data_IF_977931982240
#
_entry.id   IF_977931982240
#
_cell.length_a   1.000
_cell.length_b   1.000
_cell.length_c   1.000
_cell.angle_alpha   90.00
_cell.angle_beta   90.00
_cell.angle_gamma   90.00
#
_symmetry.space_group_name_H-M   'P 1'
#
loop_
_entity.id
_entity.type
_entity.pdbx_description
1 polymer ?
#
# COMPACT_ATOMS: atom_id res chain seq x y z
N UNK A 1 2.42 -8.06 71.74
CA UNK A 1 3.18 -9.22 71.10
C UNK A 1 2.30 -10.62 70.20
N UNK A 2 3.18 -11.14 69.50
CA UNK A 2 2.53 -12.16 68.33
C UNK A 2 2.19 -11.60 66.95
N UNK A 3 2.55 -11.65 65.97
CA UNK A 3 3.43 -12.52 65.38
C UNK A 3 3.91 -12.11 63.76
N UNK A 4 4.65 -11.53 63.29
CA UNK A 4 4.71 -11.50 61.82
C UNK A 4 5.14 -12.85 61.26
N UNK A 5 4.58 -12.73 59.92
CA UNK A 5 5.12 -14.41 58.73
C UNK A 5 5.14 -13.36 57.61
N UNK A 6 6.59 -13.24 57.52
CA UNK A 6 7.24 -12.79 56.24
C UNK A 6 7.14 -13.53 55.43
N UNK A 7 6.38 -13.29 54.25
CA UNK A 7 6.64 -14.34 53.05
C UNK A 7 8.09 -14.01 52.66
N UNK A 8 8.99 -15.11 51.94
CA UNK A 8 9.95 -14.92 51.38
C UNK A 8 9.70 -14.80 49.69
N UNK A 9 10.95 -13.63 49.20
CA UNK A 9 10.55 -13.27 48.15
C UNK A 9 11.14 -14.52 46.96
N UNK A 10 10.58 -14.70 45.44
CA UNK A 10 10.49 -15.53 44.84
C UNK A 10 12.28 -15.67 44.26
N UNK A 11 12.67 -16.25 43.89
CA UNK A 11 14.30 -15.84 43.07
C UNK A 11 14.03 -15.56 41.67
N UNK A 12 14.64 -14.17 41.57
CA UNK A 12 14.66 -14.06 39.92
C UNK A 12 15.39 -15.17 39.13
N UNK A 13 14.96 -15.22 38.34
CA UNK A 13 15.19 -16.16 36.60
C UNK A 13 16.70 -15.37 36.12
N UNK A 14 17.59 -15.80 36.24
CA UNK A 14 18.95 -15.32 35.60
C UNK A 14 18.56 -14.98 33.98
N UNK A 15 19.16 -14.01 33.58
CA UNK A 15 19.34 -13.47 32.06
C UNK A 15 20.60 -14.08 31.78
N UNK A 16 21.00 -15.17 30.71
CA UNK A 16 21.81 -14.96 30.12
C UNK A 16 22.58 -14.19 29.04
N UNK A 17 23.50 -13.63 29.54
CA UNK A 17 24.48 -12.48 29.22
C UNK A 17 25.83 -14.03 28.61
N UNK A 18 26.64 -14.36 27.80
CA UNK A 18 27.23 -13.05 26.75
C UNK A 18 27.04 -14.11 25.05
N UNK A 19 27.18 -13.05 24.16
CA UNK A 19 28.35 -12.67 23.20
C UNK A 19 28.03 -11.71 22.91
N UNK A 20 29.75 -10.72 23.26
CA UNK A 20 29.98 -9.29 22.27
C UNK A 20 30.51 -9.77 21.77
N UNK A 21 30.64 -9.18 20.42
CA UNK A 21 31.58 -8.59 19.87
C UNK A 21 31.14 -7.88 18.85
N UNK A 22 31.64 -6.97 18.42
CA UNK A 22 32.11 -5.83 17.24
C UNK A 22 31.00 -5.14 16.48
N UNK A 23 30.91 -3.98 17.56
CA UNK A 23 30.50 -2.73 16.43
C UNK A 23 31.51 -2.69 15.70
N UNK A 24 30.60 -2.33 13.74
CA UNK A 24 31.67 -1.57 13.31
C UNK A 24 29.88 -1.56 11.84
N UNK A 25 29.95 -0.06 11.79
CA UNK A 25 28.93 1.02 11.01
C UNK A 25 27.27 -0.09 10.15
N UNK A 26 26.57 0.72 10.43
CA UNK A 26 25.32 0.24 10.10
C UNK A 26 25.17 1.16 8.64
N UNK A 27 24.59 0.71 7.49
CA UNK A 27 23.59 1.23 7.04
C UNK A 27 22.05 0.54 7.26
N UNK A 28 20.97 1.07 7.81
CA UNK A 28 20.15 0.80 7.67
C UNK A 28 19.53 -0.53 6.53
N UNK A 29 19.75 -1.25 6.21
CA UNK A 29 18.87 -2.47 4.27
C UNK A 29 17.90 -2.82 5.14
N UNK A 30 16.63 -1.77 5.29
CA UNK A 30 15.61 -2.22 4.83
C UNK A 30 14.59 -3.05 3.96
N UNK A 31 14.55 -4.49 3.82
CA UNK A 31 14.17 -5.11 2.46
C UNK A 31 13.78 -4.20 0.96
N UNK A 32 14.36 -3.93 0.52
CA UNK A 32 14.27 -3.25 -1.03
C UNK A 32 13.39 -4.34 -1.86
N UNK A 33 11.69 -4.50 -1.85
CA UNK A 33 11.50 -5.56 -3.48
C UNK A 33 12.29 -5.95 -4.30
N UNK A 34 12.67 -7.04 -4.53
CA UNK A 34 13.30 -7.58 -5.88
C UNK A 34 13.14 -6.34 -6.90
N UNK A 35 14.15 -6.21 -7.62
CA UNK A 35 13.86 -5.64 -8.75
C UNK A 35 12.97 -5.73 -9.59
N UNK A 36 11.27 -5.26 -9.79
CA UNK A 36 10.35 -5.88 -10.84
C UNK A 36 10.81 -6.18 -12.28
N UNK A 37 10.28 -7.90 -12.30
CA UNK A 37 10.21 -8.18 -13.76
C UNK A 37 9.56 -7.10 -14.54
N UNK A 38 9.95 -6.56 -16.24
CA UNK A 38 8.96 -5.83 -16.72
C UNK A 38 7.36 -5.80 -16.37
N UNK A 39 6.70 -4.91 -16.88
CA UNK A 39 5.26 -4.81 -16.55
C UNK A 39 4.89 -5.38 -17.57
N UNK A 40 3.78 -6.35 -16.97
CA UNK A 40 2.60 -6.89 -17.81
C UNK A 40 2.03 -6.16 -18.86
N UNK A 41 1.76 -6.70 -19.85
CA UNK A 41 1.42 -5.98 -20.87
C UNK A 41 -0.35 -5.90 -20.64
N UNK A 42 -0.65 -4.64 -21.30
CA UNK A 42 -2.28 -4.28 -20.99
C UNK A 42 -2.63 -5.53 -21.55
N UNK A 43 -4.35 -5.70 -21.00
CA UNK A 43 -5.23 -6.59 -21.26
C UNK A 43 -5.93 -6.21 -22.30
N UNK A 44 -6.39 -6.79 -23.64
CA UNK A 44 -6.99 -6.32 -24.25
C UNK A 44 -8.40 -4.95 -23.92
N UNK A 45 -8.57 -4.00 -24.37
CA UNK A 45 -9.41 -3.42 -24.43
C UNK A 45 -10.98 -4.17 -24.17
N UNK A 46 -12.36 -3.62 -23.26
CA UNK A 46 -13.46 -4.56 -23.83
C UNK A 46 -14.22 -3.45 -24.92
N UNK A 47 -15.02 -4.43 -25.32
CA UNK A 47 -15.48 -3.59 -26.76
C UNK A 47 -16.89 -3.34 -25.82
N UNK A 48 -17.18 -1.76 -25.83
CA UNK A 48 -18.87 -1.26 -25.66
C UNK A 48 -19.56 -0.46 -24.57
N UNK A 49 -18.52 0.01 -23.92
CA UNK A 49 -18.93 0.80 -22.63
C UNK A 49 -18.05 2.06 -22.48
N UNK A 50 -18.90 3.00 -22.70
CA UNK A 50 -18.28 4.33 -22.73
C UNK A 50 -17.29 4.63 -21.35
N UNK A 51 -15.90 4.66 -21.35
CA UNK A 51 -15.45 4.81 -20.30
C UNK A 51 -15.86 5.68 -19.15
N UNK A 52 -15.85 5.35 -17.87
CA UNK A 52 -16.17 6.79 -17.22
C UNK A 52 -15.10 7.54 -16.69
N UNK A 53 -15.20 8.45 -16.95
CA UNK A 53 -14.07 9.46 -16.67
C UNK A 53 -13.44 9.36 -15.23
N UNK A 54 -12.22 9.09 -15.37
CA UNK A 54 -11.48 9.32 -14.04
C UNK A 54 -10.02 10.18 -13.80
N UNK A 55 -9.97 11.11 -12.93
CA UNK A 55 -8.80 11.63 -12.78
C UNK A 55 -7.41 11.38 -13.42
N UNK A 56 -7.22 11.94 -14.39
CA UNK A 56 -6.06 11.55 -15.19
C UNK A 56 -4.66 11.74 -14.43
N UNK A 57 -3.56 10.84 -14.10
CA UNK A 57 -2.73 11.16 -13.60
C UNK A 57 -1.75 12.29 -14.59
N UNK A 58 -1.40 13.63 -14.22
CA UNK A 58 -0.40 14.59 -14.98
C UNK A 58 0.62 13.44 -15.05
N UNK A 59 1.17 13.61 -16.30
CA UNK A 59 3.09 13.57 -16.52
C UNK A 59 4.18 14.24 -16.55
N UNK A 60 5.41 14.06 -16.37
CA UNK A 60 6.27 15.25 -17.20
C UNK A 60 6.82 15.94 -15.69
N UNK A 61 6.62 15.46 -14.73
CA UNK A 61 7.62 16.18 -13.53
C UNK A 61 8.92 15.58 -13.35
N UNK A 62 10.01 16.43 -12.84
CA UNK A 62 10.82 15.77 -12.51
C UNK A 62 11.30 14.54 -11.56
N UNK A 63 12.63 13.98 -11.54
CA UNK A 63 12.74 13.36 -10.00
C UNK A 63 12.82 14.12 -8.96
N UNK A 64 12.30 13.65 -7.79
CA UNK A 64 11.93 14.31 -6.56
C UNK A 64 11.15 14.58 -5.51
N UNK A 65 10.58 15.01 -5.13
CA UNK A 65 9.33 15.02 -4.02
C UNK A 65 8.38 15.92 -4.41
N UNK A 66 7.34 15.51 -4.77
CA UNK A 66 6.04 16.25 -5.01
C UNK A 66 4.50 16.15 -4.45
N UNK A 67 4.22 17.66 -3.89
CA UNK A 67 2.79 17.30 -3.41
C UNK A 67 1.82 16.04 -4.89
N UNK A 68 1.10 15.15 -3.76
CA UNK A 68 0.28 14.12 -4.48
C UNK A 68 -0.58 14.80 -5.64
N UNK A 69 -0.81 15.96 -5.39
CA UNK A 69 -2.23 16.46 -5.87
C UNK A 69 -1.41 17.09 -7.39
N UNK A 70 -0.04 17.14 -7.44
CA UNK A 70 1.22 17.52 -8.68
C UNK A 70 0.71 16.60 -9.53
N UNK A 71 0.63 15.31 -9.18
CA UNK A 71 0.26 14.21 -9.99
C UNK A 71 -0.73 13.71 -10.28
N UNK A 72 -2.05 14.17 -9.37
CA UNK A 72 -3.35 13.94 -9.74
C UNK A 72 -4.13 15.08 -8.74
N UNK A 73 -4.41 16.02 -9.51
CA UNK A 73 -4.98 17.36 -9.32
C UNK A 73 -6.37 17.15 -9.33
N UNK A 74 -7.09 16.22 -9.64
CA UNK A 74 -8.67 15.96 -10.09
C UNK A 74 -8.91 14.77 -9.26
N UNK A 75 -8.27 14.06 -8.17
CA UNK A 75 -8.57 13.05 -7.42
C UNK A 75 -9.55 13.66 -6.62
N UNK A 76 -9.47 15.04 -6.24
CA UNK A 76 -10.59 15.35 -4.65
C UNK A 76 -11.67 15.47 -4.94
N UNK A 77 -12.42 14.76 -6.23
CA UNK A 77 -13.59 14.78 -6.75
C UNK A 77 -13.86 13.25 -6.82
N UNK A 78 -12.59 12.37 -7.21
CA UNK A 78 -12.95 11.15 -6.83
C UNK A 78 -13.94 10.16 -5.53
N UNK A 79 -15.31 9.60 -5.89
CA UNK A 79 -15.56 8.68 -5.01
C UNK A 79 -14.81 7.72 -3.86
N UNK A 80 -13.82 7.69 -4.90
CA UNK A 80 -12.33 6.70 -3.73
C UNK A 80 -12.39 7.44 -2.34
N UNK A 81 -11.95 8.81 -2.60
CA UNK A 81 -11.55 8.88 -1.39
C UNK A 81 -12.46 8.83 0.20
N UNK A 82 -14.10 8.18 -0.15
CA UNK A 82 -14.62 7.43 0.90
C UNK A 82 -13.91 6.15 1.38
N UNK A 83 -13.17 5.73 0.28
CA UNK A 83 -12.72 4.32 1.04
C UNK A 83 -11.32 4.32 1.43
N UNK A 84 -10.53 5.40 0.83
CA UNK A 84 -9.03 5.98 1.47
C UNK A 84 -9.13 6.16 2.58
N UNK A 85 -10.13 7.21 3.01
CA UNK A 85 -10.12 7.53 4.38
C UNK A 85 -10.92 6.58 5.44
N UNK A 86 -10.95 7.45 6.56
CA UNK A 86 -11.71 6.65 7.56
C UNK A 86 -12.57 7.83 8.62
N UNK A 87 -13.50 7.74 8.99
CA UNK A 87 -14.07 8.70 10.16
C UNK A 87 -13.49 9.22 10.70
N UNK A 88 -12.00 9.08 11.68
CA UNK A 88 -11.01 9.88 11.92
C UNK A 88 -9.89 10.54 11.23
N UNK A 89 -9.41 9.52 10.44
CA UNK A 89 -8.62 10.64 8.98
C UNK A 89 -9.18 10.70 7.45
N UNK A 90 -10.39 11.72 7.23
CA UNK A 90 -10.70 11.80 5.97
C UNK A 90 -10.21 11.57 5.22
N UNK A 91 -10.10 11.36 3.54
CA UNK A 91 -9.74 10.60 2.50
C UNK A 91 -8.74 11.97 1.82
N UNK A 92 -9.32 12.80 1.71
CA UNK A 92 -9.39 14.48 1.57
C UNK A 92 -7.95 14.90 2.15
N UNK A 93 -7.57 14.88 3.63
CA UNK A 93 -6.62 15.33 4.35
C UNK A 93 -5.52 14.06 4.12
N UNK A 94 -5.92 13.15 3.46
CA UNK A 94 -5.10 12.44 3.46
C UNK A 94 -3.88 12.63 2.00
N UNK A 95 -4.99 12.61 1.12
CA UNK A 95 -4.44 13.31 -0.68
C UNK A 95 -3.95 15.04 -0.35
N UNK A 96 -4.10 15.35 0.33
CA UNK A 96 -3.66 17.02 0.63
C UNK A 96 -2.15 16.81 1.51
N UNK A 97 -2.01 15.85 2.16
CA UNK A 97 -0.79 15.97 2.91
C UNK A 97 0.12 14.81 1.91
N UNK A 98 -0.41 14.03 1.59
CA UNK A 98 0.71 13.02 0.90
C UNK A 98 1.57 13.24 -0.51
N UNK A 99 2.89 13.24 -0.06
CA UNK A 99 3.68 13.42 -1.27
C UNK A 99 3.87 12.09 -2.09
N UNK A 100 4.47 12.51 -3.12
CA UNK A 100 5.01 11.10 -4.20
C UNK A 100 6.71 11.58 -4.36
N UNK A 101 7.72 10.84 -4.38
CA UNK A 101 8.58 10.83 -4.77
C UNK A 101 8.95 10.14 -5.98
N UNK A 102 9.01 11.00 -7.25
CA UNK A 102 9.94 10.29 -8.44
C UNK A 102 11.06 9.73 -8.16
N UNK A 103 11.45 8.44 -8.70
CA UNK A 103 12.50 7.95 -8.98
C UNK A 103 13.33 7.36 -9.82
N UNK A 104 14.61 7.43 -10.26
CA UNK A 104 15.26 6.79 -11.41
C UNK A 104 15.18 5.30 -11.34
N UNK A 105 14.52 4.61 -10.83
CA UNK A 105 15.02 3.23 -10.41
C UNK A 105 13.78 2.53 -11.29
N UNK A 106 13.88 0.95 -11.32
CA UNK A 106 12.77 0.06 -11.83
C UNK A 106 11.88 -0.05 -10.83
N UNK A 107 10.57 -0.36 -11.36
CA UNK A 107 9.83 -0.57 -10.13
C UNK A 107 8.43 -0.24 -10.77
N UNK A 108 7.42 -0.13 -9.62
CA UNK A 108 5.53 0.40 -9.74
C UNK A 108 5.95 1.63 -8.87
N UNK A 109 4.97 1.58 -7.86
CA UNK A 109 5.13 2.54 -6.57
C UNK A 109 5.14 1.61 -5.18
N UNK A 110 5.37 2.36 -4.21
CA UNK A 110 5.33 1.75 -2.78
C UNK A 110 5.43 2.97 -1.98
N UNK A 111 4.74 2.44 -0.45
CA UNK A 111 5.39 3.62 0.97
C UNK A 111 6.62 3.52 1.19
N UNK A 112 7.61 4.59 1.54
CA UNK A 112 8.51 4.66 2.37
C UNK A 112 7.92 5.26 3.51
N UNK A 113 8.32 4.25 4.56
CA UNK A 113 7.62 4.76 6.08
C UNK A 113 8.78 5.87 6.59
N UNK A 114 10.32 5.52 6.28
CA UNK A 114 10.89 6.21 6.86
C UNK A 114 10.42 7.55 6.59
N UNK A 115 10.38 7.69 5.31
CA UNK A 115 10.20 9.46 4.61
C UNK A 115 9.00 8.79 4.37
N UNK A 116 7.89 9.29 5.07
CA UNK A 116 5.89 8.94 4.84
C UNK A 116 5.14 9.37 3.28
N UNK A 117 6.18 8.66 2.22
CA UNK A 117 5.43 9.42 0.85
C UNK A 117 5.44 8.20 0.23
N UNK A 118 4.84 8.33 -1.27
CA UNK A 118 4.59 7.12 -2.35
C UNK A 118 5.83 7.70 -3.20
N UNK A 119 6.95 6.51 -3.10
CA UNK A 119 8.12 6.17 -3.78
C UNK A 119 7.14 5.78 -5.33
N UNK A 120 7.59 6.32 -6.51
CA UNK A 120 7.41 5.83 -7.70
C UNK A 120 8.49 5.82 -8.75
N UNK A 121 8.22 4.97 -9.36
CA UNK A 121 9.58 4.80 -10.20
C UNK A 121 9.37 5.48 -11.70
N UNK A 122 10.43 6.06 -12.15
CA UNK A 122 9.94 6.81 -13.47
C UNK A 122 9.49 6.17 -14.68
N UNK A 123 10.11 4.94 -14.95
CA UNK A 123 9.59 4.55 -16.12
C UNK A 123 7.68 3.80 -15.48
N UNK A 124 7.23 3.73 -14.62
CA UNK A 124 5.96 3.53 -14.30
C UNK A 124 5.19 4.76 -14.64
N UNK A 125 6.01 5.42 -14.02
CA UNK A 125 4.98 7.20 -13.81
C UNK A 125 5.67 7.57 -15.57
N UNK A 126 6.23 7.30 -16.20
CA UNK A 126 5.80 8.10 -17.50
C UNK A 126 5.09 7.39 -18.50
N UNK A 127 5.10 5.81 -18.16
CA UNK A 127 4.85 4.86 -19.39
C UNK A 127 3.36 3.71 -18.89
N UNK A 128 3.33 3.75 -17.85
CA UNK A 128 2.46 3.29 -17.14
C UNK A 128 0.98 3.05 -17.57
N UNK A 129 0.43 2.53 -17.97
CA UNK A 129 -1.00 2.57 -18.40
C UNK A 129 -1.64 3.56 -17.07
N UNK A 130 -2.59 4.90 -17.44
CA UNK A 130 -3.49 5.37 -16.78
C UNK A 130 -4.56 4.92 -15.69
N UNK A 131 -4.88 4.58 -15.96
CA UNK A 131 -6.13 3.66 -15.00
C UNK A 131 -5.39 2.68 -13.95
N UNK A 132 -4.61 1.86 -14.06
CA UNK A 132 -3.36 1.26 -13.29
C UNK A 132 -3.02 1.66 -12.33
N UNK A 133 -2.49 3.56 -12.92
CA UNK A 133 -1.12 4.29 -12.38
C UNK A 133 -2.37 5.00 -11.32
N UNK A 134 -3.79 5.16 -11.51
CA UNK A 134 -4.39 6.01 -10.94
C UNK A 134 -5.11 5.34 -9.99
N UNK A 135 -5.37 4.02 -10.05
CA UNK A 135 -5.62 2.94 -8.85
C UNK A 135 -4.46 2.80 -8.08
N UNK A 136 -3.26 2.43 -8.41
CA UNK A 136 -1.84 2.17 -7.71
C UNK A 136 -1.94 3.74 -6.60
N UNK A 137 -1.96 4.89 -6.97
CA UNK A 137 -1.93 5.70 -6.46
C UNK A 137 -3.25 6.27 -5.03
N UNK A 138 -3.87 5.23 -5.75
CA UNK A 138 -5.23 5.77 -4.59
C UNK A 138 -4.38 4.14 -3.52
N UNK A 139 -4.55 3.11 -3.84
CA UNK A 139 -3.48 1.67 -2.96
C UNK A 139 -2.65 2.64 -2.32
N UNK A 140 -1.50 2.93 -2.95
CA UNK A 140 -0.88 3.57 -1.84
C UNK A 140 -1.07 5.27 -0.86
N UNK A 141 -2.01 5.54 -1.39
CA UNK A 141 -2.73 6.78 -0.17
C UNK A 141 -3.21 6.16 0.76
N UNK A 142 -3.94 5.11 0.79
CA UNK A 142 -4.34 4.25 1.69
C UNK A 142 -3.14 3.55 2.75
N UNK A 143 -1.96 3.37 2.25
CA UNK A 143 -0.87 3.25 3.06
C UNK A 143 -0.62 4.20 3.84
N UNK A 144 -0.51 5.33 3.28
CA UNK A 144 -0.05 6.45 3.75
C UNK A 144 -1.07 6.95 5.20
N UNK A 145 -2.49 6.73 4.59
CA UNK A 145 -3.17 6.49 5.63
C UNK A 145 -3.13 5.73 7.27
N UNK A 146 -2.84 4.59 6.91
CA UNK A 146 -2.58 3.38 7.34
C UNK A 146 -1.42 3.76 8.96
N UNK A 147 -0.33 4.14 7.71
CA UNK A 147 0.90 5.08 8.87
C UNK A 147 0.43 6.04 9.33
N UNK A 148 -0.52 7.38 9.04
CA UNK A 148 -0.65 8.09 10.29
C UNK A 148 -1.85 7.54 11.48
N UNK A 149 -2.27 6.35 11.13
CA UNK A 149 -3.07 5.34 12.23
C UNK A 149 -2.30 4.73 13.35
N UNK A 150 -0.49 4.73 12.82
CA UNK A 150 -0.05 4.07 13.55
C UNK A 150 0.30 2.25 13.18
N UNK A 151 -0.52 1.63 11.94
CA UNK A 151 -0.12 0.79 11.83
C UNK A 151 1.27 0.09 10.80
N UNK A 152 1.50 -1.33 11.04
CA UNK A 152 2.23 -1.62 10.46
C UNK A 152 1.88 -2.10 9.19
N UNK A 153 2.75 -1.34 7.81
CA UNK A 153 1.94 -1.68 6.40
C UNK A 153 2.91 -2.95 6.15
N UNK A 154 4.32 -3.16 6.85
CA UNK A 154 4.88 -4.09 5.83
C UNK A 154 5.27 -5.41 7.09
N UNK A 155 3.91 -5.41 7.91
CA UNK A 155 4.01 -6.84 8.54
C UNK A 155 3.92 -8.00 7.86
N UNK A 156 5.32 -8.36 8.68
CA UNK A 156 5.71 -9.60 7.95
C UNK A 156 5.24 -11.06 8.38
N UNK A 157 4.49 -10.72 9.38
CA UNK A 157 4.25 -11.63 10.19
C UNK A 157 2.66 -12.45 9.51
N UNK A 158 2.20 -11.67 8.35
CA UNK A 158 1.42 -12.16 6.87
C UNK A 158 2.18 -11.83 5.73
N UNK A 159 2.08 -13.10 5.12
CA UNK A 159 2.25 -13.04 3.65
C UNK A 159 1.42 -12.03 2.91
N UNK A 160 2.36 -11.66 1.64
CA UNK A 160 1.47 -10.37 1.03
C UNK A 160 0.06 -10.15 0.94
N UNK A 161 -0.15 -11.33 0.32
CA UNK A 161 -1.52 -11.31 -0.14
C UNK A 161 -2.60 -11.82 1.07
N UNK A 162 -1.93 -11.86 2.02
CA UNK A 162 -3.31 -12.05 3.51
C UNK A 162 -2.44 -10.72 4.70
N UNK A 163 -1.90 -9.90 4.14
CA UNK A 163 -1.69 -8.57 4.95
C UNK A 163 -3.21 -7.73 5.19
N UNK A 164 -3.50 -7.71 6.33
CA UNK A 164 -4.67 -6.43 6.05
C UNK A 164 -4.50 -5.27 5.41
N UNK A 165 -3.61 -4.75 5.47
CA UNK A 165 -2.91 -3.47 5.22
C UNK A 165 -3.18 -3.77 3.53
N UNK A 166 -2.30 -4.67 2.68
CA UNK A 166 -2.53 -4.86 1.22
C UNK A 166 -3.66 -5.15 1.08
N UNK A 167 -4.60 -6.21 1.61
CA UNK A 167 -6.48 -5.95 1.62
C UNK A 167 -7.07 -4.97 1.42
N UNK A 168 -6.77 -4.07 2.46
CA UNK A 168 -7.57 -2.83 2.06
C UNK A 168 -7.26 -2.36 1.33
N UNK A 169 -6.26 -1.88 0.88
CA UNK A 169 -5.48 -1.33 0.18
C UNK A 169 -5.61 -1.54 -1.48
N UNK A 170 -5.63 -2.67 -1.32
CA UNK A 170 -6.36 -3.34 -2.67
C UNK A 170 -8.20 -3.20 -2.70
N UNK A 171 -8.40 -3.26 -2.18
CA UNK A 171 -10.26 -3.12 -1.63
C UNK A 171 -10.50 -1.95 -2.49
N UNK A 172 -9.78 -0.85 -2.15
CA UNK A 172 -9.85 0.74 -2.39
C UNK A 172 -9.98 0.60 -3.84
N UNK A 173 -8.45 0.40 -4.21
CA UNK A 173 -8.06 0.58 -5.91
C UNK A 173 -9.25 -0.45 -6.59
N UNK A 174 -10.01 -1.71 -6.37
CA UNK A 174 -10.47 -2.83 -6.66
C UNK A 174 -12.36 -2.33 -6.88
N UNK A 175 -12.80 -1.66 -5.63
CA UNK A 175 -13.89 -0.57 -5.66
C UNK A 175 -13.76 0.45 -6.73
N UNK A 176 -12.83 1.07 -6.42
CA UNK A 176 -12.41 2.25 -7.62
C UNK A 176 -12.89 1.60 -8.79
N UNK A 177 -12.18 0.86 -9.47
CA UNK A 177 -12.03 0.01 -10.78
C UNK A 177 -13.09 -0.30 -11.00
N UNK A 178 -13.77 -1.53 -10.37
CA UNK A 178 -15.37 -2.00 -10.84
C UNK A 178 -16.20 -0.90 -11.01
N UNK A 179 -16.21 0.64 -10.33
CA UNK A 179 -16.58 2.11 -9.96
C UNK A 179 -16.79 2.22 -11.56
N UNK A 180 -15.55 2.43 -12.04
CA UNK A 180 -15.09 2.83 -13.12
C UNK A 180 -15.40 1.66 -14.85
N UNK A 181 -15.76 0.53 -14.33
CA UNK A 181 -16.06 -0.51 -15.57
C UNK A 181 -15.22 -1.35 -15.63
N UNK A 182 -14.20 -1.58 -14.98
CA UNK A 182 -13.15 -3.22 -15.05
C UNK A 182 -13.71 -4.12 -14.32
N UNK A 183 -14.41 -5.09 -15.31
CA UNK A 183 -14.48 -6.32 -15.31
C UNK A 183 -13.44 -7.34 -14.27
N UNK A 184 -14.07 -8.21 -14.19
CA UNK A 184 -13.32 -9.35 -13.32
C UNK A 184 -11.90 -9.49 -13.69
N UNK A 185 -11.77 -9.68 -15.22
CA UNK A 185 -10.24 -10.33 -15.87
C UNK A 185 -9.30 -8.91 -15.81
N UNK A 186 -9.91 -7.54 -15.82
CA UNK A 186 -9.28 -6.39 -15.97
C UNK A 186 -8.78 -6.88 -14.25
N UNK A 187 -9.96 -6.29 -13.56
CA UNK A 187 -9.17 -6.70 -12.11
C UNK A 187 -8.67 -7.37 -11.55
N UNK A 188 -8.73 -8.45 -12.09
CA UNK A 188 -7.33 -9.53 -11.61
C UNK A 188 -6.49 -9.51 -12.30
N UNK A 189 -6.26 -8.80 -13.53
CA UNK A 189 -4.84 -8.38 -13.90
C UNK A 189 -3.95 -6.83 -13.11
N UNK A 190 -4.81 -6.38 -12.84
CA UNK A 190 -4.56 -5.36 -11.94
C UNK A 190 -4.00 -5.76 -10.55
N UNK A 191 -4.49 -6.50 -9.83
CA UNK A 191 -4.43 -7.47 -8.88
C UNK A 191 -3.29 -8.39 -8.51
N UNK A 192 -2.81 -8.30 -9.86
CA UNK A 192 -1.66 -9.70 -10.35
C UNK A 192 -0.41 -9.03 -9.78
N UNK A 193 0.48 -9.38 -8.64
CA UNK A 193 2.20 -9.06 -9.10
C UNK A 193 3.25 -9.88 -9.66
N UNK A 194 4.18 -9.99 -9.88
CA UNK A 194 5.43 -10.71 -10.37
C UNK A 194 5.52 -11.52 -8.95
N UNK A 195 5.59 -10.98 -7.73
CA UNK A 195 6.01 -12.14 -6.64
C UNK A 195 4.91 -12.42 -6.07
N UNK A 196 3.35 -13.48 -6.86
CA UNK A 196 2.08 -13.50 -6.25
C UNK A 196 2.43 -15.06 -7.69
N UNK A 197 1.59 -16.12 -7.50
CA UNK A 197 1.15 -16.89 -7.58
C UNK A 197 -0.21 -16.94 -8.23
N UNK A 198 -0.99 -17.43 -9.29
CA UNK A 198 -2.25 -17.31 -9.90
C UNK A 198 -3.32 -17.65 -8.38
N UNK A 199 -3.16 -18.63 -7.48
CA UNK A 199 -3.52 -19.38 -6.53
C UNK A 199 -3.65 -17.80 -5.34
N UNK A 200 -2.88 -17.62 -5.39
CA UNK A 200 -2.33 -16.24 -3.97
C UNK A 200 -3.50 -15.24 -4.73
N UNK A 201 -3.12 -14.42 -5.89
CA UNK A 201 -4.43 -13.62 -6.52
C UNK A 201 -5.41 -14.08 -6.41
N UNK A 202 -6.20 -15.09 -6.39
CA UNK A 202 -7.68 -15.20 -6.13
C UNK A 202 -7.53 -15.83 -4.48
N UNK A 203 -7.22 -15.99 -3.69
CA UNK A 203 -6.83 -15.73 -2.04
C UNK A 203 -7.32 -14.07 -1.77
N UNK A 204 -6.36 -13.37 -2.53
CA UNK A 204 -6.16 -11.85 -2.00
C UNK A 204 -7.81 -11.23 -2.71
N UNK A 205 -8.29 -11.64 -3.85
CA UNK A 205 -9.59 -11.19 -4.65
C UNK A 205 -10.62 -11.24 -3.95
N UNK A 206 -10.96 -12.79 -3.29
CA UNK A 206 -11.56 -13.21 -1.89
C UNK A 206 -11.38 -12.32 -0.83
N UNK A 207 -10.22 -12.11 -0.07
CA UNK A 207 -10.36 -11.35 0.87
C UNK A 207 -10.85 -9.85 0.79
N UNK A 208 -10.59 -9.50 -0.34
CA UNK A 208 -10.71 -8.22 -0.92
C UNK A 208 -12.53 -7.99 -1.04
N UNK A 209 -13.27 -9.08 -1.60
CA UNK A 209 -14.21 -8.92 -1.75
C UNK A 209 -15.27 -9.29 0.04
N UNK A 210 -14.80 -9.83 0.43
CA UNK A 210 -15.28 -9.90 1.99
C UNK A 210 -14.96 -8.78 2.67
N UNK A 211 -13.62 -8.47 2.77
CA UNK A 211 -13.60 -6.13 2.93
C UNK A 211 -14.50 -5.60 2.71
N UNK A 212 -15.30 -5.86 1.66
CA UNK A 212 -15.83 -4.90 1.25
C UNK A 212 -17.20 -4.58 1.58
N UNK A 213 -17.92 -6.69 1.38
CA UNK A 213 -19.00 -6.44 1.51
C UNK A 213 -19.18 -6.54 3.74
N UNK A 214 -18.15 -6.63 4.64
CA UNK A 214 -18.08 -5.98 5.63
C UNK A 214 -18.42 -4.59 5.38
N UNK A 215 -17.95 -3.40 4.65
CA UNK A 215 -18.15 -2.13 4.99
C UNK A 215 -19.57 -1.82 4.74
N UNK A 216 -20.49 -2.75 3.77
CA UNK A 216 -21.94 -2.52 3.61
C UNK A 216 -22.82 -2.98 4.34
N UNK A 217 -22.36 -3.47 5.49
CA UNK A 217 -23.17 -4.17 6.63
C UNK A 217 -22.98 -3.30 7.51
#
# INVERSE_FOLDING_TARGET
>A
MKNGRQVPPRPRRARPAQARSMAADRPAGKAVPPEPAAPVPAGPTPSGHQPVPFPQPCRGLPDGLHPFLALLPEVLSSPALRLVGTDRIPGHEVIRSARVRIVAERGFCWVDETTPCIVLTRPYYESGDALDLYLDLLHEATHLRQLLEGRDVWDESFPYHRRPTEIEGYAVAVAEGRRLGLDAKAIRAHVTNPWMTPAQVTELLAAIDDFLDGLRR
#
